data_IF_011203139626
#
_entry.id   IF_011203139626
#
_cell.length_a   1.000
_cell.length_b   1.000
_cell.length_c   1.000
_cell.angle_alpha   90.00
_cell.angle_beta   90.00
_cell.angle_gamma   90.00
#
_symmetry.space_group_name_H-M   'P 1'
#
loop_
_entity.id
_entity.type
_entity.pdbx_description
1 polymer ?
#
# COMPACT_ATOMS: atom_id res chain seq x y z
N UNK A 1 3.90 37.31 -21.21
CA UNK A 1 4.51 36.06 -20.91
C UNK A 1 4.31 35.76 -19.13
N UNK A 2 2.91 35.11 -19.42
CA UNK A 2 2.23 34.69 -17.80
C UNK A 2 3.29 32.78 -17.31
N UNK A 3 3.98 32.88 -16.41
CA UNK A 3 4.26 32.02 -15.73
C UNK A 3 3.19 30.88 -15.27
N UNK A 4 2.95 29.59 -15.35
CA UNK A 4 1.89 28.91 -15.04
C UNK A 4 1.98 28.74 -13.62
N UNK A 5 1.30 28.52 -12.27
CA UNK A 5 1.22 28.72 -11.02
C UNK A 5 1.69 27.24 -10.57
N UNK A 6 2.28 26.86 -9.47
CA UNK A 6 3.07 25.98 -8.72
C UNK A 6 1.63 25.80 -7.81
N UNK A 7 0.89 24.90 -8.48
CA UNK A 7 -0.34 24.61 -7.28
C UNK A 7 0.37 23.61 -6.55
N UNK A 8 0.25 23.94 -5.17
CA UNK A 8 0.14 22.57 -4.24
C UNK A 8 -0.64 21.47 -4.30
N UNK A 9 -0.12 20.43 -4.98
CA UNK A 9 -1.49 19.54 -4.80
C UNK A 9 -1.41 18.62 -3.65
N UNK A 10 -2.65 18.99 -2.80
CA UNK A 10 -2.75 18.90 -1.40
C UNK A 10 -2.38 17.16 -1.42
N UNK A 11 -1.64 16.72 -1.42
CA UNK A 11 -0.97 15.11 -0.86
C UNK A 11 -1.99 14.70 -0.26
N UNK A 12 -3.46 14.54 -0.63
CA UNK A 12 -4.26 13.95 0.52
C UNK A 12 -3.79 12.29 0.80
N UNK A 13 -3.56 12.58 2.29
CA UNK A 13 -3.16 11.08 2.92
C UNK A 13 -3.96 9.97 2.26
N UNK A 14 -3.93 8.77 1.83
CA UNK A 14 -4.58 7.67 1.73
C UNK A 14 -5.39 7.33 2.95
N UNK A 15 -6.00 7.05 3.60
CA UNK A 15 -6.77 6.77 4.54
C UNK A 15 -5.99 4.85 4.97
N UNK A 16 -5.25 5.23 6.17
CA UNK A 16 -4.48 4.16 6.48
C UNK A 16 -5.55 2.66 6.94
N UNK A 17 -5.68 1.76 6.04
CA UNK A 17 -6.45 0.87 6.54
C UNK A 17 -4.88 -0.54 6.74
N UNK A 18 -5.15 -0.82 8.45
CA UNK A 18 -4.12 -2.07 8.64
C UNK A 18 -4.59 -3.58 7.75
N UNK A 19 -3.70 -4.10 6.71
CA UNK A 19 -4.30 -5.06 5.88
C UNK A 19 -3.75 -6.20 6.70
N UNK A 20 -2.73 -6.07 7.53
CA UNK A 20 -1.23 -7.33 7.97
C UNK A 20 -0.55 -6.41 9.31
N UNK A 21 -1.05 -7.69 10.32
CA UNK A 21 -0.29 -7.35 11.84
C UNK A 21 1.25 -7.69 11.79
N UNK A 22 2.27 -7.03 12.11
CA UNK A 22 3.40 -8.00 12.22
C UNK A 22 3.85 -7.86 14.14
N UNK A 23 4.09 -8.91 14.66
CA UNK A 23 3.94 -8.98 16.38
C UNK A 23 5.59 -9.15 16.42
N UNK A 24 6.31 -8.43 17.03
CA UNK A 24 7.42 -8.08 17.27
C UNK A 24 7.67 -8.92 18.79
N UNK A 25 8.86 -9.85 18.94
CA UNK A 25 9.57 -10.02 20.07
C UNK A 25 9.79 -8.60 21.02
N UNK A 26 9.09 -8.89 22.74
CA UNK A 26 9.70 -7.97 23.10
C UNK A 26 11.65 -7.49 23.27
N UNK A 27 12.36 -8.74 22.90
CA UNK A 27 13.75 -8.97 23.26
C UNK A 27 14.36 -8.48 21.70
N UNK A 28 13.24 -7.78 20.85
CA UNK A 28 13.67 -7.55 19.46
C UNK A 28 14.74 -6.38 19.68
N UNK A 29 15.84 -5.63 19.05
CA UNK A 29 16.57 -4.82 19.29
C UNK A 29 15.90 -3.69 18.19
N UNK A 30 16.12 -2.31 18.94
CA UNK A 30 15.11 -1.04 17.74
C UNK A 30 16.28 -1.17 16.17
N UNK A 31 17.16 -1.34 16.66
CA UNK A 31 18.24 -1.17 15.00
C UNK A 31 17.60 -1.98 14.07
N UNK A 32 17.81 -3.63 14.66
CA UNK A 32 16.98 -4.27 13.67
C UNK A 32 15.16 -4.12 13.75
N UNK A 33 14.45 -3.69 14.34
CA UNK A 33 13.01 -3.49 14.15
C UNK A 33 13.39 -1.60 12.86
N UNK A 34 14.03 -1.08 12.92
CA UNK A 34 14.58 0.38 12.24
C UNK A 34 14.48 -0.35 11.11
N UNK A 35 15.45 -1.18 10.76
CA UNK A 35 15.91 -1.84 9.55
C UNK A 35 14.80 -2.25 8.58
N UNK A 36 13.62 -3.16 9.60
CA UNK A 36 12.59 -4.49 9.08
C UNK A 36 11.89 -2.88 8.60
N UNK A 37 11.59 -1.91 9.14
CA UNK A 37 10.65 -1.46 8.77
C UNK A 37 11.03 -0.33 7.46
N UNK A 38 12.30 0.23 7.20
CA UNK A 38 13.26 0.56 6.04
C UNK A 38 13.17 -0.26 4.79
N UNK A 39 13.18 -1.72 5.44
CA UNK A 39 12.66 -2.93 3.84
C UNK A 39 11.84 -2.57 3.72
N UNK A 40 10.86 -3.11 4.12
CA UNK A 40 9.56 -2.98 4.25
C UNK A 40 9.15 -1.98 3.16
N UNK A 41 9.07 -0.27 3.55
CA UNK A 41 8.88 0.81 3.09
C UNK A 41 9.64 1.11 1.90
N UNK A 42 10.66 0.95 1.68
CA UNK A 42 12.16 1.02 0.52
C UNK A 42 11.04 0.73 -0.90
N UNK A 43 11.60 1.23 -2.30
CA UNK A 43 10.91 1.49 -3.26
C UNK A 43 11.82 -0.01 -3.50
N UNK A 44 11.15 -0.63 -4.90
CA UNK A 44 11.39 -2.08 -5.39
C UNK A 44 12.32 -2.17 -5.84
N UNK A 45 12.68 -0.77 -6.92
CA UNK A 45 14.41 -0.60 -7.21
C UNK A 45 15.05 -0.90 -6.15
N UNK A 46 15.38 -0.71 -5.49
CA UNK A 46 16.41 -1.45 -4.41
C UNK A 46 16.02 -2.58 -3.34
N UNK A 47 14.96 -3.16 -3.71
CA UNK A 47 14.46 -4.27 -3.02
C UNK A 47 14.00 -4.25 -1.90
N UNK A 48 12.95 -3.11 -1.81
CA UNK A 48 12.01 -3.21 -0.48
C UNK A 48 10.59 -3.49 -1.51
N UNK A 49 9.61 -3.11 -0.44
CA UNK A 49 8.46 -3.75 -0.46
C UNK A 49 7.58 -2.85 -1.07
N UNK A 50 7.88 -1.46 -1.20
CA UNK A 50 6.31 -0.42 -1.51
C UNK A 50 5.42 -0.23 -0.79
N UNK A 51 5.65 -0.72 0.39
CA UNK A 51 4.45 -0.55 1.59
C UNK A 51 3.94 0.24 2.70
N UNK A 52 3.32 0.79 3.75
CA UNK A 52 3.33 1.88 4.33
C UNK A 52 3.21 0.81 5.55
N UNK A 53 4.03 1.21 6.62
CA UNK A 53 4.22 1.00 8.24
C UNK A 53 3.83 1.93 9.09
N UNK A 54 2.72 1.32 10.14
CA UNK A 54 2.67 2.43 11.28
C UNK A 54 3.47 1.52 12.36
N UNK A 55 4.48 1.71 13.12
CA UNK A 55 5.33 0.84 14.45
C UNK A 55 4.31 1.47 15.73
N UNK A 56 3.61 0.78 16.12
CA UNK A 56 3.50 0.92 17.82
C UNK A 56 4.35 0.23 18.36
N UNK A 57 4.23 1.01 19.69
CA UNK A 57 4.79 1.11 20.69
C UNK A 57 4.44 0.21 22.24
N UNK A 58 4.62 -0.51 23.02
CA UNK A 58 4.29 -0.95 24.20
C UNK A 58 4.75 0.39 25.26
N UNK A 59 3.12 0.64 25.83
CA UNK A 59 3.16 2.04 26.86
C UNK A 59 3.69 1.83 27.99
N UNK A 60 4.24 0.14 28.71
CA UNK A 60 4.80 0.03 29.47
C UNK A 60 6.54 0.46 29.46
N UNK A 61 7.16 -0.36 28.38
CA UNK A 61 8.59 -0.58 28.11
C UNK A 61 8.77 0.46 27.07
N UNK A 62 7.91 1.09 26.20
CA UNK A 62 8.01 1.50 25.50
C UNK A 62 9.16 1.40 23.82
N UNK A 63 8.74 -0.25 24.11
CA UNK A 63 10.11 -0.86 22.85
C UNK A 63 8.08 -1.31 21.94
N UNK A 64 9.09 -1.32 20.39
CA UNK A 64 8.24 -1.33 19.28
C UNK A 64 7.63 -2.91 19.93
N UNK A 65 6.12 -3.27 19.39
CA UNK A 65 6.04 -3.90 19.72
C UNK A 65 4.84 -4.74 18.93
N UNK A 66 3.96 -4.01 17.65
CA UNK A 66 3.57 -4.15 16.49
C UNK A 66 3.77 -3.10 15.50
N UNK A 67 3.58 -4.15 13.93
CA UNK A 67 3.81 -3.04 13.36
C UNK A 67 2.79 -3.46 11.95
N UNK A 68 1.86 -2.46 11.77
CA UNK A 68 0.59 -2.17 11.15
C UNK A 68 1.07 -1.58 9.88
N UNK A 69 0.83 -3.25 9.04
CA UNK A 69 1.40 -2.81 7.36
C UNK A 69 0.27 -2.61 6.37
N UNK A 70 0.16 -1.98 5.73
CA UNK A 70 -0.91 -1.77 4.44
C UNK A 70 0.20 -1.47 3.48
N UNK A 71 -0.76 -1.42 2.27
CA UNK A 71 -0.30 -0.80 0.58
C UNK A 71 -1.29 0.20 -0.14
N UNK A 72 -0.51 1.33 -0.41
CA UNK A 72 -1.37 2.30 -1.45
C UNK A 72 -1.85 1.48 -2.37
N UNK A 73 -3.05 2.41 -2.86
CA UNK A 73 -3.80 1.76 -3.66
C UNK A 73 -3.28 1.18 -4.97
N UNK A 74 -2.46 1.76 -5.57
CA UNK A 74 -1.30 1.51 -6.54
C UNK A 74 -0.89 -0.34 -6.77
N UNK A 75 -0.41 0.06 -5.17
CA UNK A 75 0.33 -1.42 -4.85
C UNK A 75 -0.65 -2.12 -4.53
N UNK A 76 -1.71 -2.28 -4.14
CA UNK A 76 -2.43 -3.53 -4.06
C UNK A 76 -2.79 -3.83 -5.91
N UNK A 77 -3.13 -2.75 -6.63
CA UNK A 77 -3.09 -3.48 -7.92
C UNK A 77 -2.15 -4.21 -8.83
N UNK A 78 -1.01 -3.73 -8.59
CA UNK A 78 0.18 -4.56 -8.99
C UNK A 78 0.02 -6.06 -8.24
N UNK A 79 -0.17 -6.04 -6.94
CA UNK A 79 0.13 -7.27 -5.70
C UNK A 79 -1.17 -8.47 -6.61
N UNK A 80 -2.32 -7.33 -6.82
CA UNK A 80 -3.62 -8.30 -7.58
C UNK A 80 -3.28 -9.11 -8.78
N UNK A 81 -2.32 -7.93 -9.46
CA UNK A 81 -1.50 -8.98 -11.03
C UNK A 81 -1.09 -9.15 -10.74
N UNK A 82 0.18 -9.91 -9.71
CA UNK A 82 1.59 -10.51 -9.58
C UNK A 82 0.71 -11.39 -9.29
N UNK A 83 -0.54 -11.67 -8.36
CA UNK A 83 -1.22 -13.22 -7.86
C UNK A 83 -2.15 -13.64 -9.17
N UNK A 84 -2.22 -13.09 -10.38
CA UNK A 84 -3.05 -13.57 -11.00
C UNK A 84 -4.11 -13.37 -10.72
N UNK A 85 -5.08 -12.81 -10.04
CA UNK A 85 -6.34 -12.81 -9.75
C UNK A 85 -6.83 -12.84 -10.78
N UNK A 86 -8.25 -13.52 -10.88
CA UNK A 86 -9.18 -12.83 -11.66
C UNK A 86 -10.39 -12.58 -11.19
N UNK A 87 -11.04 -11.36 -12.05
CA UNK A 87 -12.50 -10.54 -11.68
C UNK A 87 -13.22 -10.62 -13.27
N UNK A 88 -14.45 -10.51 -12.65
CA UNK A 88 -15.98 -10.24 -13.78
C UNK A 88 -15.01 -9.11 -14.20
N UNK A 89 -15.39 -9.21 -16.11
CA UNK A 89 -15.27 -8.33 -16.25
C UNK A 89 -16.12 -7.44 -17.09
N UNK A 90 -16.54 -6.48 -16.21
CA UNK A 90 -18.07 -5.70 -16.56
C UNK A 90 -17.92 -4.92 -17.98
N UNK A 91 -17.21 -5.28 -18.98
CA UNK A 91 -17.67 -5.12 -19.95
C UNK A 91 -17.82 -6.01 -21.12
N UNK A 92 -18.14 -7.08 -20.74
CA UNK A 92 -17.95 -8.37 -21.23
C UNK A 92 -19.22 -9.53 -20.66
N UNK A 93 -20.00 -9.05 -20.02
CA UNK A 93 -20.86 -9.56 -19.39
C UNK A 93 -20.74 -10.31 -17.82
N UNK A 94 -19.43 -10.22 -17.22
CA UNK A 94 -18.99 -10.61 -15.96
C UNK A 94 -18.13 -12.01 -16.51
N UNK A 95 -17.67 -11.92 -17.19
CA UNK A 95 -16.81 -13.30 -17.53
C UNK A 95 -15.83 -12.91 -17.11
N UNK A 96 -14.88 -14.31 -16.38
CA UNK A 96 -13.96 -13.83 -15.31
C UNK A 96 -12.34 -13.71 -16.62
N UNK A 97 -11.65 -12.83 -16.25
CA UNK A 97 -10.55 -12.23 -16.77
C UNK A 97 -9.97 -12.34 -15.55
N UNK A 98 -8.41 -12.40 -16.17
CA UNK A 98 -7.42 -12.16 -15.55
C UNK A 98 -6.92 -10.57 -15.59
N UNK A 99 -7.20 -10.64 -14.03
CA UNK A 99 -6.79 -8.57 -13.61
C UNK A 99 -4.97 -8.14 -13.90
N UNK A 100 -5.07 -7.30 -14.66
CA UNK A 100 -3.95 -6.34 -15.16
C UNK A 100 -3.59 -4.95 -14.87
N UNK A 101 -2.97 -4.28 -14.26
CA UNK A 101 -3.31 -2.84 -14.24
C UNK A 101 -3.40 -1.69 -15.28
N UNK A 102 -2.94 -2.59 -16.25
CA UNK A 102 -3.40 -2.09 -18.02
C UNK A 102 -4.51 -2.01 -18.13
N UNK A 103 -5.63 -2.87 -17.44
CA UNK A 103 -6.84 -3.61 -17.60
C UNK A 103 -8.16 -3.06 -16.66
N UNK A 104 -7.51 -2.48 -15.57
CA UNK A 104 -8.00 -2.25 -14.60
C UNK A 104 -9.42 -1.47 -14.75
N UNK A 105 -9.77 -0.86 -15.97
CA UNK A 105 -11.26 0.09 -16.38
C UNK A 105 -11.97 -0.96 -16.69
N UNK A 106 -11.98 -2.04 -17.05
CA UNK A 106 -12.61 -3.31 -17.47
C UNK A 106 -13.53 -3.83 -16.13
N UNK A 107 -12.87 -3.67 -15.22
CA UNK A 107 -13.16 -4.38 -14.15
C UNK A 107 -13.40 -3.50 -12.51
N UNK A 108 -13.57 -1.97 -13.31
CA UNK A 108 -14.04 -0.84 -12.11
C UNK A 108 -14.87 0.11 -12.62
N UNK A 109 -16.18 0.24 -12.62
CA UNK A 109 -16.97 0.95 -13.12
C UNK A 109 -16.92 2.94 -12.87
N UNK A 110 -16.34 3.01 -11.99
CA UNK A 110 -16.34 4.72 -12.12
C UNK A 110 -15.13 4.56 -10.42
N UNK A 111 -13.84 5.31 -10.60
CA UNK A 111 -12.95 5.77 -9.76
C UNK A 111 -13.53 7.16 -9.32
N UNK A 112 -14.73 7.28 -8.93
CA UNK A 112 -15.88 8.80 -8.50
C UNK A 112 -16.10 8.80 -7.20
N UNK A 113 -15.85 7.63 -6.24
CA UNK A 113 -16.32 7.78 -4.80
C UNK A 113 -15.18 8.41 -4.16
N UNK A 114 -15.44 9.42 -3.21
CA UNK A 114 -14.41 9.27 -2.20
C UNK A 114 -12.89 10.22 -2.13
N UNK A 115 -13.31 11.00 -3.34
CA UNK A 115 -11.90 12.14 -3.12
C UNK A 115 -12.58 13.69 -2.21
#
# INVERSE_FOLDING_TARGET
MSHPENDPEIQREEPFESHCVIELSAKCQEELVNWLIQRIMAPKSVGGAELVVRPVRDIATNHYRYLHVCAPFYRQMEIAEWLEMTKPDLSNHGALKAFTVKTLTKFVTDCKRQI
#
